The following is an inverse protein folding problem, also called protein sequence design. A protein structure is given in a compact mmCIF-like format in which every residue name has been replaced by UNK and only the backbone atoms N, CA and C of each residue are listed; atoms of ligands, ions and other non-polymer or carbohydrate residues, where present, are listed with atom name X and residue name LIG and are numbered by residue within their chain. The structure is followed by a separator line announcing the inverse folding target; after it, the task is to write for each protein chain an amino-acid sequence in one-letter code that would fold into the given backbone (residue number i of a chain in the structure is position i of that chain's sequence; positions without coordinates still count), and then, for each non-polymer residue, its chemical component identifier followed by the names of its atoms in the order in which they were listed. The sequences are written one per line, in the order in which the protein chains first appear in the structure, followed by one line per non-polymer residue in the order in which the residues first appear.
data_IF_849139978435
#
_entry.id   IF_849139978435
#
_cell.length_a   1.000
_cell.length_b   1.000
_cell.length_c   1.000
_cell.angle_alpha   90.00
_cell.angle_beta   90.00
_cell.angle_gamma   90.00
#
_symmetry.space_group_name_H-M   'P 1'
#
loop_
_entity.id
_entity.type
_entity.pdbx_description
1 polymer ?
#
# COMPACT_ATOMS: atom_id res chain seq x y z
N UNK A 1 6.27 -42.98 7.35
CA UNK A 1 6.44 -41.51 7.64
C UNK A 1 8.11 -41.26 7.45
N UNK A 2 8.26 -39.93 5.96
CA UNK A 2 9.80 -39.89 5.39
C UNK A 2 10.13 -38.68 6.56
N UNK A 3 11.89 -39.00 6.81
CA UNK A 3 12.11 -38.04 7.94
C UNK A 3 12.36 -37.34 6.91
N UNK A 4 12.18 -35.78 7.71
CA UNK A 4 12.60 -34.39 6.90
C UNK A 4 14.24 -34.59 6.49
N UNK A 5 14.63 -35.20 6.82
CA UNK A 5 16.28 -34.76 6.41
C UNK A 5 16.44 -34.89 5.08
N UNK A 6 15.83 -35.45 4.20
CA UNK A 6 15.63 -35.82 2.34
C UNK A 6 15.15 -34.43 1.44
N UNK A 7 14.79 -33.30 2.43
CA UNK A 7 14.66 -31.86 1.82
C UNK A 7 15.52 -31.51 1.23
N UNK A 8 17.01 -31.46 2.45
CA UNK A 8 17.88 -30.43 2.41
C UNK A 8 19.35 -30.76 1.72
N UNK A 9 18.93 -31.94 0.64
CA UNK A 9 20.48 -32.61 -0.42
C UNK A 9 20.11 -31.95 -1.48
N UNK A 10 19.45 -31.54 -1.95
CA UNK A 10 18.97 -31.21 -3.21
C UNK A 10 20.00 -29.60 -3.71
N UNK A 11 20.56 -30.06 -5.11
CA UNK A 11 21.82 -29.19 -5.74
C UNK A 11 20.87 -27.60 -5.35
N UNK A 12 19.73 -27.30 -5.06
CA UNK A 12 18.97 -25.93 -5.12
C UNK A 12 18.87 -25.79 -3.42
N UNK A 13 18.92 -26.19 -2.80
CA UNK A 13 19.98 -26.11 -1.14
C UNK A 13 21.05 -25.68 -1.37
N UNK A 14 22.03 -26.05 -2.26
CA UNK A 14 23.45 -25.85 -1.92
C UNK A 14 23.25 -24.81 -2.44
N UNK A 15 23.16 -24.18 -3.26
CA UNK A 15 22.93 -22.81 -4.22
C UNK A 15 22.25 -21.75 -3.11
N UNK A 16 21.16 -22.46 -2.49
CA UNK A 16 20.65 -21.24 -1.37
C UNK A 16 21.49 -21.07 -0.13
N UNK A 17 22.55 -21.70 0.15
CA UNK A 17 23.48 -21.58 1.04
C UNK A 17 24.85 -20.81 0.46
N UNK A 18 25.27 -20.97 -0.64
CA UNK A 18 26.11 -20.08 -1.53
C UNK A 18 26.12 -18.70 -1.92
N UNK A 19 24.84 -19.04 -1.75
CA UNK A 19 24.16 -17.05 -2.14
C UNK A 19 23.59 -16.73 -0.69
N UNK A 20 24.37 -17.24 0.19
CA UNK A 20 23.71 -16.61 1.93
C UNK A 20 22.68 -16.63 1.71
N UNK A 21 21.12 -16.95 1.42
CA UNK A 21 20.06 -16.69 1.60
C UNK A 21 19.60 -16.11 2.34
N UNK A 22 19.62 -17.10 3.34
CA UNK A 22 19.02 -16.78 5.07
C UNK A 22 19.90 -15.71 5.46
N UNK A 23 21.01 -15.38 5.35
CA UNK A 23 21.83 -14.12 6.13
C UNK A 23 21.32 -12.86 5.58
N UNK A 24 20.76 -13.04 4.53
CA UNK A 24 19.97 -11.58 3.29
C UNK A 24 18.66 -11.31 4.21
N UNK A 25 18.11 -12.78 4.40
CA UNK A 25 16.59 -12.49 4.94
C UNK A 25 16.79 -11.75 6.68
N UNK A 26 17.81 -12.44 7.14
CA UNK A 26 18.02 -11.86 8.80
C UNK A 26 17.99 -10.65 8.33
N UNK A 27 19.02 -10.31 7.63
CA UNK A 27 18.98 -8.89 7.40
C UNK A 27 18.29 -7.62 7.29
N UNK A 28 17.38 -8.13 6.24
CA UNK A 28 16.27 -7.34 5.64
C UNK A 28 15.62 -7.27 6.84
N UNK A 29 15.07 -8.80 7.53
CA UNK A 29 14.48 -8.45 9.09
C UNK A 29 14.56 -7.51 10.17
N UNK A 30 15.45 -7.71 10.46
CA UNK A 30 16.41 -6.62 11.35
C UNK A 30 16.64 -5.53 11.11
N UNK A 31 16.61 -4.99 9.67
CA UNK A 31 16.34 -3.43 9.53
C UNK A 31 17.88 -2.86 8.92
N UNK A 32 18.85 -3.94 8.56
CA UNK A 32 20.06 -3.94 7.80
C UNK A 32 20.05 -3.17 6.63
N UNK A 33 20.79 -2.36 6.41
CA UNK A 33 21.21 -1.22 4.96
C UNK A 33 21.28 -1.99 3.87
N UNK A 34 20.65 -3.33 3.60
CA UNK A 34 20.30 -3.99 2.34
C UNK A 34 20.58 -3.29 1.10
N UNK A 35 20.04 -2.15 1.03
CA UNK A 35 19.44 -1.23 -0.48
C UNK A 35 20.83 -0.72 -0.24
N UNK A 36 22.14 -0.92 -0.80
CA UNK A 36 23.42 -0.57 -0.60
C UNK A 36 23.46 0.79 -1.72
N UNK A 37 22.68 0.70 -2.68
CA UNK A 37 22.92 2.12 -3.56
C UNK A 37 22.38 3.21 -2.85
N UNK A 38 21.55 3.43 -2.24
CA UNK A 38 20.72 4.36 -1.03
C UNK A 38 21.02 4.40 0.34
N UNK A 39 22.10 3.62 0.62
CA UNK A 39 22.22 3.07 2.34
C UNK A 39 20.58 3.10 2.49
N UNK A 40 20.02 2.41 2.66
CA UNK A 40 19.09 2.27 2.88
C UNK A 40 18.57 0.59 3.37
N UNK A 41 17.35 0.98 4.36
CA UNK A 41 17.08 -0.45 5.07
C UNK A 41 15.51 -0.63 4.00
N UNK A 42 15.05 -1.83 3.97
CA UNK A 42 14.26 -2.63 3.07
C UNK A 42 13.19 -3.05 4.54
N UNK A 43 12.10 -2.26 4.74
CA UNK A 43 11.28 -2.62 5.86
C UNK A 43 9.66 -2.70 5.76
N UNK A 44 9.14 -3.33 4.38
CA UNK A 44 7.68 -3.34 3.98
C UNK A 44 7.22 -4.51 5.09
N UNK A 45 8.25 -5.60 5.40
CA UNK A 45 7.63 -6.40 6.67
C UNK A 45 6.95 -5.80 7.97
N UNK A 46 7.60 -4.35 8.12
CA UNK A 46 7.27 -3.73 9.14
C UNK A 46 5.69 -3.11 8.92
N UNK A 47 5.15 -2.92 7.86
CA UNK A 47 3.91 -2.60 7.91
C UNK A 47 2.72 -3.65 7.87
N UNK A 48 3.08 -4.66 8.35
CA UNK A 48 2.07 -5.73 8.75
C UNK A 48 2.83 -6.95 9.45
N UNK A 49 3.52 -6.03 10.36
CA UNK A 49 3.98 -6.77 11.93
C UNK A 49 2.53 -6.17 12.84
N UNK A 50 2.63 -7.40 13.84
CA UNK A 50 1.99 -7.00 15.00
C UNK A 50 2.21 -5.59 15.51
N UNK A 51 1.39 -5.08 17.00
CA UNK A 51 1.62 -3.68 17.56
C UNK A 51 2.83 -3.55 18.29
N UNK A 52 2.70 -5.52 18.89
CA UNK A 52 3.81 -4.86 20.23
C UNK A 52 5.08 -5.37 19.30
N UNK A 53 5.53 -5.38 18.24
CA UNK A 53 7.35 -5.89 17.19
C UNK A 53 7.89 -5.08 17.36
N UNK A 54 9.20 -5.36 17.55
CA UNK A 54 10.08 -4.43 17.46
C UNK A 54 11.00 -4.69 16.22
N UNK A 55 10.69 -3.47 15.27
CA UNK A 55 12.05 -3.82 14.30
C UNK A 55 12.42 -2.81 13.90
N UNK A 56 13.78 -2.36 13.98
CA UNK A 56 14.79 -1.37 14.20
C UNK A 56 14.90 -0.86 12.90
N UNK A 57 14.80 0.44 12.84
CA UNK A 57 15.99 1.01 11.66
C UNK A 57 16.68 2.47 12.19
N UNK A 58 17.84 2.50 11.85
CA UNK A 58 18.63 3.30 12.79
C UNK A 58 18.58 3.56 13.74
N UNK A 59 18.25 2.21 14.71
CA UNK A 59 18.32 2.33 15.89
C UNK A 59 16.39 2.55 16.46
N UNK A 60 15.76 3.20 15.60
CA UNK A 60 14.32 3.52 16.22
C UNK A 60 13.54 2.47 15.63
N UNK A 61 12.78 2.06 16.66
CA UNK A 61 11.76 1.17 16.28
C UNK A 61 10.63 1.70 15.81
N UNK A 62 10.83 1.33 14.31
CA UNK A 62 9.63 2.06 13.24
C UNK A 62 8.11 1.34 13.23
N UNK A 63 7.97 0.26 14.54
CA UNK A 63 6.37 -0.39 14.34
C UNK A 63 5.28 0.71 14.68
N UNK A 64 5.95 1.38 15.52
CA UNK A 64 5.24 2.43 16.22
C UNK A 64 4.82 3.72 15.50
N UNK A 65 5.49 3.84 14.44
CA UNK A 65 4.64 5.18 13.46
C UNK A 65 4.02 4.37 12.63
N UNK A 66 4.37 2.95 12.43
CA UNK A 66 3.37 2.16 11.59
C UNK A 66 2.15 2.49 11.91
N UNK A 67 1.81 1.69 13.43
CA UNK A 67 0.19 1.69 13.74
C UNK A 67 -0.17 2.81 13.87
N UNK A 68 1.16 4.45 14.17
CA UNK A 68 0.34 5.66 14.26
C UNK A 68 -0.56 6.44 13.18
N UNK A 69 -0.09 5.62 12.04
CA UNK A 69 -0.47 6.02 10.61
C UNK A 69 -1.80 4.66 10.97
N UNK A 70 -1.32 3.81 10.82
CA UNK A 70 -2.24 2.94 10.57
C UNK A 70 -3.86 3.31 11.25
N UNK A 71 -3.43 3.73 12.45
CA UNK A 71 -4.76 4.10 13.63
C UNK A 71 -5.14 5.33 12.78
N UNK A 72 -5.02 6.58 12.33
CA UNK A 72 -5.34 7.61 11.30
C UNK A 72 -5.89 7.32 10.05
N UNK A 73 -5.20 5.88 9.19
CA UNK A 73 -6.42 5.75 8.76
C UNK A 73 -7.74 4.81 8.76
N UNK A 74 -7.53 4.49 9.99
CA UNK A 74 -8.77 3.77 10.73
C UNK A 74 -9.77 4.52 10.82
N UNK A 75 -9.59 5.47 11.45
CA UNK A 75 -9.97 6.69 11.79
C UNK A 75 -10.58 7.32 10.41
N UNK A 76 -10.34 7.54 9.64
CA UNK A 76 -10.07 8.20 8.10
C UNK A 76 -11.47 7.36 7.82
N UNK A 77 -11.20 6.39 7.63
CA UNK A 77 -12.18 5.82 6.81
C UNK A 77 -13.02 5.14 7.51
N UNK A 78 -13.11 4.98 8.89
CA UNK A 78 -14.46 4.77 9.69
C UNK A 78 -15.75 6.08 9.11
N UNK A 79 -14.84 7.44 9.18
CA UNK A 79 -15.46 8.62 9.29
C UNK A 79 -16.27 8.90 8.25
N UNK A 80 -14.76 8.38 6.92
CA UNK A 80 -15.53 8.42 5.16
C UNK A 80 -16.99 7.32 5.20
N UNK A 81 -16.57 6.41 5.78
CA UNK A 81 -17.77 4.86 5.15
C UNK A 81 -18.90 5.56 6.05
N UNK A 82 -19.41 6.06 7.37
CA UNK A 82 -20.25 6.48 7.98
C UNK A 82 -21.10 7.49 7.04
N UNK A 83 -20.22 8.84 6.43
CA UNK A 83 -20.49 9.50 5.74
C UNK A 83 -20.52 10.75 6.57
N UNK A 84 -20.06 10.58 7.49
CA UNK A 84 -19.74 11.69 8.63
C UNK A 84 -18.48 12.51 8.33
N UNK A 85 -17.77 12.36 7.30
CA UNK A 85 -16.94 13.06 6.31
C UNK A 85 -17.72 13.62 5.24
N UNK A 86 -17.50 15.01 5.27
CA UNK A 86 -18.20 16.16 4.08
C UNK A 86 -17.28 16.90 3.11
N UNK A 87 -17.68 17.21 2.08
CA UNK A 87 -16.99 17.79 0.76
C UNK A 87 -16.79 19.21 1.86
N UNK A 88 -16.76 20.34 0.32
CA UNK A 88 -16.86 21.93 1.07
C UNK A 88 -18.41 22.37 1.03
N UNK A 89 -19.20 21.60 0.84
CA UNK A 89 -20.58 22.35 0.53
C UNK A 89 -21.65 21.44 1.91
N UNK A 90 -20.79 20.55 2.28
CA UNK A 90 -21.65 19.85 3.62
C UNK A 90 -22.07 18.52 2.98
N UNK A 91 -22.01 18.05 1.73
CA UNK A 91 -22.57 16.65 1.23
C UNK A 91 -21.54 15.67 1.44
N UNK A 92 -22.10 14.52 2.01
CA UNK A 92 -20.97 13.19 2.17
C UNK A 92 -19.85 12.96 0.93
N UNK A 93 -18.80 12.45 1.22
CA UNK A 93 -18.13 12.80 0.21
C UNK A 93 -18.63 10.79 0.14
N UNK A 94 -18.74 10.48 -1.78
CA UNK A 94 -18.75 9.20 -1.61
C UNK A 94 -17.64 8.59 -2.91
N UNK A 95 -17.46 9.53 -3.52
CA UNK A 95 -16.59 9.28 -4.65
C UNK A 95 -15.20 9.58 -4.66
N UNK A 96 -14.07 8.28 -4.62
CA UNK A 96 -13.22 8.39 -5.02
C UNK A 96 -11.74 8.36 -6.05
N UNK A 97 -11.18 9.40 -6.38
CA UNK A 97 -10.28 9.11 -6.93
C UNK A 97 -8.75 9.37 -6.63
N UNK A 98 -8.17 7.74 -6.95
CA UNK A 98 -6.88 7.97 -6.65
C UNK A 98 -5.84 8.14 -7.35
N UNK A 99 -5.06 9.14 -7.49
CA UNK A 99 -4.28 9.52 -8.36
C UNK A 99 -2.71 9.27 -8.19
N UNK A 100 -1.91 8.25 -9.00
CA UNK A 100 -0.67 7.92 -8.53
C UNK A 100 -0.46 6.62 -9.50
N UNK A 101 0.97 6.90 -10.09
CA UNK A 101 2.00 5.82 -11.23
C UNK A 101 2.87 4.73 -10.39
N UNK A 102 2.59 3.51 -10.92
CA UNK A 102 3.34 2.51 -10.72
C UNK A 102 3.10 2.12 -9.52
N UNK A 103 4.38 1.70 -8.21
CA UNK A 103 3.81 1.36 -7.12
C UNK A 103 2.66 1.86 -6.27
N UNK A 104 2.22 3.44 -6.32
CA UNK A 104 1.36 3.91 -6.08
C UNK A 104 -0.30 3.34 -7.03
N UNK A 105 -0.31 2.71 -7.48
CA UNK A 105 -1.22 2.22 -8.56
C UNK A 105 -1.81 1.03 -8.78
N UNK A 106 -0.58 -0.18 -8.71
CA UNK A 106 -0.94 -1.37 -9.45
C UNK A 106 -1.15 -1.81 -8.29
N UNK A 107 -0.14 -1.73 -6.68
CA UNK A 107 -1.11 -2.50 -5.54
C UNK A 107 -2.49 -1.98 -5.15
N UNK A 108 -2.81 -0.68 -5.24
CA UNK A 108 -4.02 -0.59 -4.75
C UNK A 108 -5.24 -1.15 -5.68
N UNK A 109 -5.01 -1.10 -7.28
CA UNK A 109 -5.67 -1.05 -8.48
C UNK A 109 -5.81 -3.09 -8.17
N UNK A 110 -5.04 -3.98 -8.11
CA UNK A 110 -4.96 -5.22 -7.46
C UNK A 110 -5.61 -5.68 -6.72
N UNK A 111 -5.37 -5.26 -5.10
CA UNK A 111 -6.54 -5.55 -4.34
C UNK A 111 -7.61 -4.90 -4.00
N UNK A 112 -8.14 -4.15 -5.20
CA UNK A 112 -9.13 -3.27 -5.46
C UNK A 112 -9.82 -4.45 -5.88
N UNK A 113 -9.55 -5.04 -7.15
CA UNK A 113 -10.06 -5.63 -8.20
C UNK A 113 -10.28 -7.00 -7.45
N UNK A 114 -9.54 -7.72 -6.97
CA UNK A 114 -9.21 -9.03 -6.30
C UNK A 114 -10.44 -9.27 -5.17
N UNK A 115 -10.76 -7.93 -4.15
CA UNK A 115 -11.80 -8.14 -3.18
C UNK A 115 -12.91 -7.32 -3.35
N UNK A 116 -13.44 -7.37 -5.23
CA UNK A 116 -14.93 -6.45 -5.13
C UNK A 116 -15.83 -7.57 -5.26
N UNK A 117 -15.83 -8.99 -5.49
CA UNK A 117 -16.56 -10.14 -5.16
C UNK A 117 -16.38 -10.84 -3.74
N UNK A 118 -15.63 -10.33 -2.91
CA UNK A 118 -15.48 -10.91 -1.45
C UNK A 118 -16.92 -9.95 -0.79
N UNK A 119 -17.75 -10.93 -0.47
CA UNK A 119 -18.74 -10.37 0.19
C UNK A 119 -18.76 -9.46 1.30
N UNK A 120 -17.91 -9.43 2.33
CA UNK A 120 -17.78 -8.46 3.59
C UNK A 120 -17.31 -7.21 2.69
N UNK A 121 -16.25 -7.49 2.08
CA UNK A 121 -15.76 -5.94 1.07
C UNK A 121 -17.03 -4.96 0.20
N UNK A 122 -17.57 -6.08 -0.38
CA UNK A 122 -18.39 -5.52 -1.12
C UNK A 122 -19.74 -5.10 -0.16
N UNK A 123 -20.10 -5.71 0.57
CA UNK A 123 -21.46 -4.93 1.89
C UNK A 123 -20.33 -3.35 2.31
N UNK A 124 -19.22 -3.58 2.69
CA UNK A 124 -18.32 -2.58 3.08
C UNK A 124 -18.65 -1.49 1.99
N UNK A 125 -17.74 -1.49 0.80
CA UNK A 125 -17.93 -0.34 0.25
C UNK A 125 -19.30 0.00 -0.92
N UNK A 126 -20.29 -0.29 0.08
CA UNK A 126 -21.40 -0.33 -0.55
C UNK A 126 -21.88 1.54 -0.54
N UNK A 127 -22.31 1.93 -1.88
CA UNK A 127 -22.70 3.80 -2.19
C UNK A 127 -21.65 4.10 -2.19
N UNK A 128 -20.32 3.54 -2.12
CA UNK A 128 -18.67 3.96 -2.68
C UNK A 128 -18.27 3.56 -4.20
N UNK A 129 -17.78 4.70 -4.88
CA UNK A 129 -16.78 4.58 -5.73
C UNK A 129 -15.36 4.98 -5.90
N UNK A 130 -14.35 3.86 -5.96
CA UNK A 130 -13.39 4.11 -6.33
C UNK A 130 -12.64 4.28 -7.49
N UNK A 131 -11.92 5.26 -7.78
CA UNK A 131 -11.15 5.26 -9.61
C UNK A 131 -10.03 5.67 -9.39
N UNK A 132 -9.19 4.96 -10.28
CA UNK A 132 -7.66 4.87 -10.03
C UNK A 132 -7.58 6.07 -11.41
N UNK A 133 -6.60 6.83 -11.32
CA UNK A 133 -6.37 8.02 -12.59
C UNK A 133 -4.41 7.82 -12.06
N UNK A 134 -3.59 7.13 -13.12
CA UNK A 134 -2.64 6.92 -13.13
C UNK A 134 -1.53 7.47 -14.68
N UNK A 135 -2.52 7.44 -15.78
CA UNK A 135 -1.59 7.92 -16.68
C UNK A 135 -2.09 9.28 -16.81
N UNK A 136 -0.39 9.77 -17.51
CA UNK A 136 -0.59 11.37 -17.67
C UNK A 136 -1.50 11.68 -18.97
N UNK A 137 -1.92 10.67 -19.55
CA UNK A 137 -2.47 11.00 -21.17
C UNK A 137 -4.25 11.90 -20.69
N UNK A 138 -4.86 13.03 -20.96
CA UNK A 138 -5.84 13.47 -20.89
C UNK A 138 -7.23 12.32 -20.71
N UNK A 139 -6.85 11.65 -21.60
CA UNK A 139 -7.68 10.56 -21.83
C UNK A 139 -8.15 9.79 -20.49
N UNK A 140 -7.18 9.69 -19.67
CA UNK A 140 -7.30 8.94 -18.48
C UNK A 140 -7.87 9.81 -17.27
N UNK A 141 -7.63 11.07 -17.48
CA UNK A 141 -8.36 12.05 -16.47
C UNK A 141 -9.75 12.05 -16.98
N UNK A 142 -9.92 12.24 -18.37
CA UNK A 142 -11.28 12.74 -18.87
C UNK A 142 -12.31 11.19 -18.47
N UNK A 143 -11.82 9.83 -18.62
CA UNK A 143 -12.47 8.33 -17.93
C UNK A 143 -12.35 8.17 -16.53
N UNK A 144 -11.32 8.78 -15.55
CA UNK A 144 -11.24 8.86 -14.14
C UNK A 144 -12.31 9.77 -13.61
N UNK A 145 -12.25 10.97 -13.82
CA UNK A 145 -13.58 11.83 -13.63
C UNK A 145 -14.90 12.05 -14.04
N UNK A 146 -14.83 11.04 -15.41
CA UNK A 146 -16.46 11.08 -15.92
C UNK A 146 -17.80 10.84 -15.20
N UNK A 147 -18.74 11.73 -15.12
CA UNK A 147 -19.99 11.43 -14.37
C UNK A 147 -19.54 11.69 -12.68
N UNK A 148 -18.67 12.03 -12.23
CA UNK A 148 -18.22 12.44 -10.97
C UNK A 148 -18.70 13.70 -10.60
N UNK A 149 -19.66 14.28 -9.61
CA UNK A 149 -19.86 15.17 -8.65
C UNK A 149 -18.74 16.15 -8.24
N UNK A 150 -17.60 16.63 -8.12
CA UNK A 150 -16.99 17.68 -7.71
C UNK A 150 -17.09 17.43 -6.13
N UNK A 151 -18.37 17.63 -5.87
CA UNK A 151 -18.74 18.06 -4.31
C UNK A 151 -19.14 17.06 -2.97
N UNK A 152 -19.09 15.95 -3.91
CA UNK A 152 -18.89 14.40 -3.43
C UNK A 152 -17.82 13.31 -3.62
N UNK A 153 -16.65 14.34 -3.84
CA UNK A 153 -15.38 13.62 -4.54
C UNK A 153 -14.30 13.91 -4.00
N UNK A 154 -13.77 12.28 -3.16
CA UNK A 154 -12.30 13.07 -2.38
C UNK A 154 -11.14 12.65 -3.65
N UNK A 155 -10.34 13.53 -3.84
CA UNK A 155 -8.96 13.15 -4.70
C UNK A 155 -7.62 12.96 -3.44
N UNK A 156 -7.10 11.57 -3.89
CA UNK A 156 -6.13 10.96 -2.96
C UNK A 156 -5.41 10.93 -3.79
N UNK A 157 -3.51 11.68 -3.74
CA UNK A 157 -2.63 11.79 -4.44
C UNK A 157 -1.42 10.85 -3.44
N UNK A 158 -1.27 9.63 -4.13
CA UNK A 158 -0.03 8.71 -3.82
C UNK A 158 1.11 9.09 -4.69
N UNK A 159 2.10 9.45 -4.21
CA UNK A 159 3.93 9.78 -4.77
C UNK A 159 4.81 9.66 -3.34
N UNK A 160 5.35 8.85 -3.68
CA UNK A 160 6.69 8.41 -2.46
C UNK A 160 7.21 9.49 -2.30
N UNK A 161 7.83 10.34 -3.57
CA UNK A 161 8.51 11.86 -4.09
C UNK A 161 7.83 12.72 -3.75
N UNK A 162 6.66 13.12 -4.15
CA UNK A 162 5.67 14.06 -4.60
C UNK A 162 5.93 14.99 -5.58
N UNK A 163 6.70 14.64 -6.35
CA UNK A 163 7.56 15.03 -7.78
C UNK A 163 7.84 14.17 -8.54
N UNK A 164 6.94 13.45 -9.08
CA UNK A 164 6.64 12.67 -9.72
C UNK A 164 5.71 13.47 -10.64
N UNK A 165 6.15 13.25 -12.38
CA UNK A 165 5.64 14.42 -13.33
C UNK A 165 4.25 14.05 -13.57
N UNK A 166 3.83 12.77 -13.60
CA UNK A 166 2.89 12.40 -14.43
C UNK A 166 1.73 12.48 -13.34
N UNK A 167 1.88 11.84 -11.86
CA UNK A 167 0.98 12.10 -10.76
C UNK A 167 0.84 13.46 -10.73
N UNK A 168 2.03 14.63 -10.73
CA UNK A 168 1.70 16.03 -10.47
C UNK A 168 1.03 16.71 -11.32
N UNK A 169 0.69 16.25 -12.61
CA UNK A 169 0.09 16.97 -13.53
C UNK A 169 -1.10 16.58 -13.48
N UNK A 170 -1.21 15.30 -13.11
CA UNK A 170 -3.13 15.13 -13.24
C UNK A 170 -3.40 15.70 -11.39
N UNK A 171 -2.48 15.86 -10.57
CA UNK A 171 -3.15 16.26 -9.42
C UNK A 171 -3.48 18.42 -9.15
#
# INVERSE_FOLDING_TARGET
MASPALIYDTEQWKALQVAKLKEKIEKMFKGGKIKSTENRSVLHVALRAPRDAVINSDGVNVVHEVWSVKDKIKEFSDTFRSGSWVGATGKPLTNVVSVGIGGSFLGPLFVHTALQTDPEAAECAKGQQLRFLANVDPVDVARSIKDLDPETTLVVVVSKTFTTAETMLNA
#
